data_IF_310840510082
#
_entry.id   IF_310840510082
#
_cell.length_a   1.000
_cell.length_b   1.000
_cell.length_c   1.000
_cell.angle_alpha   90.00
_cell.angle_beta   90.00
_cell.angle_gamma   90.00
#
_symmetry.space_group_name_H-M   'P 1'
#
loop_
_entity.id
_entity.type
_entity.pdbx_description
1 polymer ?
#
# COMPACT_ATOMS: atom_id res chain seq x y z
N UNK A 1 24.65 -38.76 -58.09
CA UNK A 1 25.52 -38.10 -57.15
C UNK A 1 24.50 -36.67 -56.61
N UNK A 2 23.25 -35.69 -57.88
CA UNK A 2 22.61 -34.74 -57.13
C UNK A 2 21.45 -34.86 -56.45
N UNK A 3 21.15 -35.93 -56.33
CA UNK A 3 19.80 -36.67 -55.27
C UNK A 3 20.23 -36.62 -53.71
N UNK A 4 21.17 -37.19 -53.80
CA UNK A 4 21.80 -37.20 -52.29
C UNK A 4 21.78 -35.79 -51.53
N UNK A 5 22.75 -34.65 -52.31
CA UNK A 5 22.83 -33.60 -51.49
C UNK A 5 21.61 -32.81 -51.43
N UNK A 6 20.82 -33.25 -52.17
CA UNK A 6 19.30 -32.65 -51.87
C UNK A 6 18.84 -33.05 -50.66
N UNK A 7 18.75 -34.41 -50.03
CA UNK A 7 18.03 -34.44 -49.39
C UNK A 7 19.15 -34.65 -48.04
N UNK A 8 20.07 -34.27 -48.26
CA UNK A 8 20.65 -33.60 -47.01
C UNK A 8 20.99 -32.79 -46.52
N UNK A 9 20.85 -31.89 -47.54
CA UNK A 9 20.32 -30.18 -47.31
C UNK A 9 19.02 -29.90 -46.74
N UNK A 10 17.84 -30.61 -46.77
CA UNK A 10 16.66 -31.02 -46.55
C UNK A 10 16.74 -31.04 -45.13
N UNK A 11 16.90 -32.39 -44.91
CA UNK A 11 17.59 -32.47 -43.46
C UNK A 11 17.92 -31.48 -42.28
N UNK A 12 19.86 -30.91 -42.64
CA UNK A 12 19.96 -30.11 -42.47
C UNK A 12 18.96 -28.67 -41.75
N UNK A 13 18.56 -28.39 -42.61
CA UNK A 13 17.07 -27.30 -42.49
C UNK A 13 16.23 -27.55 -41.80
N UNK A 14 15.36 -29.13 -41.17
CA UNK A 14 14.79 -29.81 -40.21
C UNK A 14 15.19 -29.47 -38.98
N UNK A 15 17.06 -29.98 -38.85
CA UNK A 15 17.37 -30.16 -37.69
C UNK A 15 17.56 -28.58 -36.77
N UNK A 16 18.00 -27.74 -37.93
CA UNK A 16 18.27 -26.03 -37.38
C UNK A 16 16.81 -25.37 -37.34
N UNK A 17 15.14 -25.75 -38.19
CA UNK A 17 14.02 -25.27 -37.25
C UNK A 17 13.92 -25.99 -36.04
N UNK A 18 14.16 -27.47 -35.97
CA UNK A 18 13.75 -28.22 -34.71
C UNK A 18 14.30 -27.42 -33.44
N UNK A 19 15.60 -27.04 -33.46
CA UNK A 19 16.67 -26.77 -32.56
C UNK A 19 16.27 -25.21 -32.62
N UNK A 20 15.68 -24.40 -33.15
CA UNK A 20 15.03 -23.04 -33.31
C UNK A 20 13.99 -23.51 -32.45
N UNK A 21 13.02 -23.95 -32.39
CA UNK A 21 11.50 -23.93 -31.80
C UNK A 21 12.14 -24.51 -30.14
N UNK A 22 12.85 -25.42 -30.21
CA UNK A 22 13.49 -26.07 -28.86
C UNK A 22 14.14 -24.61 -27.64
N UNK A 23 14.74 -24.19 -28.50
CA UNK A 23 15.40 -22.80 -27.94
C UNK A 23 14.45 -21.48 -27.80
N UNK A 24 13.36 -21.64 -28.64
CA UNK A 24 12.29 -20.39 -28.17
C UNK A 24 11.44 -20.98 -27.19
N UNK A 25 10.93 -22.34 -27.03
CA UNK A 25 10.57 -22.81 -26.26
C UNK A 25 10.97 -22.65 -24.71
N UNK A 26 12.24 -23.08 -24.88
CA UNK A 26 12.94 -23.19 -23.56
C UNK A 26 13.52 -21.85 -23.31
N UNK A 27 13.36 -20.76 -23.95
CA UNK A 27 13.93 -19.13 -23.50
C UNK A 27 12.04 -18.53 -23.14
N UNK A 28 11.08 -19.09 -23.82
CA UNK A 28 9.62 -18.53 -23.05
C UNK A 28 9.64 -19.42 -21.61
N UNK A 29 10.09 -20.58 -21.81
CA UNK A 29 9.84 -20.94 -20.01
C UNK A 29 10.98 -20.31 -18.80
N UNK A 30 12.01 -19.74 -19.57
CA UNK A 30 12.36 -19.09 -18.59
C UNK A 30 12.08 -17.54 -18.34
N UNK A 31 11.60 -16.81 -19.08
CA UNK A 31 10.61 -15.56 -19.33
C UNK A 31 9.30 -15.47 -19.14
N UNK A 32 8.48 -17.13 -18.87
CA UNK A 32 7.38 -16.78 -17.95
C UNK A 32 7.38 -17.59 -16.74
N UNK A 33 8.24 -18.04 -16.13
CA UNK A 33 8.85 -18.43 -14.76
C UNK A 33 9.35 -17.14 -14.12
N UNK A 34 9.66 -15.97 -14.77
CA UNK A 34 9.82 -14.51 -14.05
C UNK A 34 8.60 -13.82 -13.46
N UNK A 35 7.70 -14.85 -12.84
CA UNK A 35 6.91 -14.36 -11.43
C UNK A 35 8.02 -13.24 -10.64
N UNK A 36 7.41 -11.99 -11.06
CA UNK A 36 8.51 -11.32 -10.11
C UNK A 36 7.94 -11.20 -8.56
N UNK A 37 8.66 -12.08 -7.65
CA UNK A 37 7.94 -12.24 -6.43
C UNK A 37 7.20 -10.95 -5.93
N UNK A 38 6.20 -10.58 -6.42
CA UNK A 38 5.72 -9.20 -5.97
C UNK A 38 5.78 -9.58 -4.13
N UNK A 39 7.48 -8.21 -3.63
CA UNK A 39 7.10 -8.54 -2.21
C UNK A 39 5.24 -8.36 -1.87
N UNK A 40 5.00 -9.45 -1.43
CA UNK A 40 3.48 -9.39 -0.96
C UNK A 40 3.58 -8.46 0.58
N UNK A 41 3.07 -7.37 0.21
CA UNK A 41 2.78 -6.50 1.70
C UNK A 41 2.09 -7.52 2.42
N UNK A 42 2.57 -7.64 3.26
CA UNK A 42 1.97 -8.58 4.58
C UNK A 42 1.19 -7.68 5.68
N UNK A 43 -0.23 -8.16 5.31
CA UNK A 43 -1.51 -7.16 6.18
C UNK A 43 -1.75 -7.65 7.63
N UNK A 44 -0.10 -8.25 8.25
CA UNK A 44 -0.47 -8.31 9.25
C UNK A 44 -0.28 -7.10 10.21
N UNK A 45 -1.28 -7.34 11.65
CA UNK A 45 -1.23 -6.00 12.28
C UNK A 45 -2.43 -6.30 13.32
N UNK A 46 -1.39 -5.77 14.22
CA UNK A 46 -2.49 -5.66 15.78
C UNK A 46 -2.63 -4.18 16.47
N UNK A 47 -3.21 -3.16 16.46
CA UNK A 47 -3.47 -1.61 16.52
C UNK A 47 -4.62 -1.29 17.10
N UNK A 48 -4.45 0.16 17.98
CA UNK A 48 -5.73 0.24 18.95
C UNK A 48 -6.46 1.30 18.12
N UNK A 49 -8.24 1.04 17.65
CA UNK A 49 -8.89 1.55 17.22
C UNK A 49 -9.09 3.31 17.64
N UNK A 50 -9.54 4.23 17.01
CA UNK A 50 -10.31 5.15 17.51
C UNK A 50 -11.37 5.35 18.49
N UNK A 51 -11.62 3.64 19.72
CA UNK A 51 -12.43 3.97 20.30
C UNK A 51 -11.93 3.16 21.36
N UNK A 52 -10.58 3.00 21.58
CA UNK A 52 -9.91 2.32 22.31
C UNK A 52 -10.35 0.94 22.43
N UNK A 53 -10.31 0.48 21.08
CA UNK A 53 -10.17 -1.14 20.97
C UNK A 53 -8.99 -1.69 20.33
N UNK A 54 -9.10 -2.99 20.61
CA UNK A 54 -8.07 -3.67 19.46
C UNK A 54 -8.65 -4.09 18.65
N UNK A 55 -7.98 -4.32 17.45
CA UNK A 55 -8.34 -4.36 15.83
C UNK A 55 -7.13 -4.89 15.67
N UNK A 56 -7.11 -6.35 14.93
CA UNK A 56 -6.08 -7.41 14.32
C UNK A 56 -6.51 -7.31 12.58
N UNK A 57 -5.05 -7.44 12.09
CA UNK A 57 -5.86 -7.89 10.77
C UNK A 57 -7.05 -9.06 10.26
N UNK A 58 -7.02 -10.26 11.11
CA UNK A 58 -7.76 -11.08 11.45
C UNK A 58 -9.05 -10.58 11.80
N UNK A 59 -9.77 -9.53 11.84
CA UNK A 59 -11.20 -8.88 12.12
C UNK A 59 -11.44 -8.51 10.79
N UNK A 60 -10.48 -8.61 9.80
CA UNK A 60 -11.01 -7.62 8.99
C UNK A 60 -10.90 -8.26 7.57
N UNK A 61 -10.94 -10.14 8.04
CA UNK A 61 -10.83 -11.30 6.75
C UNK A 61 -11.94 -11.25 5.78
N UNK A 62 -12.36 -11.78 4.81
CA UNK A 62 -12.96 -11.32 3.78
C UNK A 62 -13.16 -10.47 3.41
N UNK A 63 -12.85 -9.55 4.15
CA UNK A 63 -13.12 -7.76 3.23
C UNK A 63 -12.11 -6.83 2.85
N UNK A 64 -12.58 -6.53 1.92
CA UNK A 64 -11.51 -5.07 0.73
C UNK A 64 -11.44 -4.31 1.99
N UNK A 65 -9.89 -3.56 1.48
CA UNK A 65 -9.50 -2.78 2.33
C UNK A 65 -8.72 -1.89 1.49
N UNK A 66 -9.43 -0.16 1.93
CA UNK A 66 -8.85 0.89 1.85
C UNK A 66 -8.01 1.46 2.70
N UNK A 67 -6.47 1.83 2.35
CA UNK A 67 -5.06 1.81 3.36
C UNK A 67 -5.02 3.48 3.22
N UNK A 68 -5.00 4.39 4.34
CA UNK A 68 -3.89 5.61 4.33
C UNK A 68 -3.11 5.37 5.27
N UNK A 69 -2.08 5.94 5.32
CA UNK A 69 -1.37 6.13 6.47
C UNK A 69 -1.25 7.96 6.49
N UNK A 70 -1.15 8.53 7.69
CA UNK A 70 -1.05 9.99 7.85
C UNK A 70 -0.80 9.89 9.38
N UNK A 71 -1.29 11.30 9.96
CA UNK A 71 -1.43 11.81 11.37
C UNK A 71 -2.36 13.31 11.15
N UNK A 72 -2.70 13.48 12.81
CA UNK A 72 -3.73 14.10 12.72
C UNK A 72 -3.51 15.59 12.99
N UNK A 73 -2.15 16.11 12.91
CA UNK A 73 -1.69 17.12 13.00
C UNK A 73 -0.65 17.63 11.51
N UNK A 74 -1.49 16.94 10.37
CA UNK A 74 -0.82 17.22 9.31
C UNK A 74 -1.85 18.52 8.87
N UNK A 75 -0.93 19.33 8.19
CA UNK A 75 -1.73 20.31 7.79
C UNK A 75 -2.41 20.79 6.54
N UNK A 76 -2.02 19.53 5.63
CA UNK A 76 -2.47 19.58 3.86
C UNK A 76 -2.83 18.28 3.59
N UNK A 77 -1.92 17.05 3.12
CA UNK A 77 -1.85 16.08 2.30
C UNK A 77 -2.84 15.06 3.45
N UNK A 78 -2.73 15.11 5.04
CA UNK A 78 -3.80 14.27 5.12
C UNK A 78 -5.30 14.44 5.44
N UNK A 79 -5.81 15.62 5.48
CA UNK A 79 -7.24 16.20 5.10
C UNK A 79 -7.94 16.14 4.07
N UNK A 80 -7.07 16.74 2.79
CA UNK A 80 -7.06 16.48 1.73
C UNK A 80 -7.44 14.85 0.75
N UNK A 81 -6.40 14.09 1.64
CA UNK A 81 -6.77 12.62 1.31
C UNK A 81 -8.00 11.83 2.01
N UNK A 82 -8.03 11.91 3.43
CA UNK A 82 -9.05 11.64 4.45
C UNK A 82 -10.49 12.14 3.45
N UNK A 83 -10.92 13.61 3.09
CA UNK A 83 -11.70 13.97 2.46
C UNK A 83 -12.39 13.49 1.41
N UNK A 84 -11.05 12.70 0.38
CA UNK A 84 -11.54 11.85 -0.78
C UNK A 84 -11.56 10.96 -0.74
N UNK A 85 -11.51 10.24 0.62
CA UNK A 85 -11.50 8.71 1.36
C UNK A 85 -13.30 8.76 1.20
N UNK A 86 -13.75 10.11 2.30
CA UNK A 86 -15.06 10.05 2.21
C UNK A 86 -15.56 10.20 1.64
N UNK A 87 -15.72 10.62 0.31
CA UNK A 87 -16.18 11.19 -0.84
C UNK A 87 -16.41 10.03 -1.45
N UNK A 88 -15.64 9.51 -1.42
CA UNK A 88 -15.72 7.54 -2.05
C UNK A 88 -16.56 7.10 -1.28
N UNK A 89 -16.43 6.79 -0.33
CA UNK A 89 -17.40 6.06 0.49
C UNK A 89 -19.07 6.44 0.55
N UNK A 90 -19.39 7.81 0.43
CA UNK A 90 -20.14 8.40 -0.09
C UNK A 90 -21.13 7.93 -1.01
N UNK A 91 -20.39 7.91 -2.03
CA UNK A 91 -20.36 7.73 -3.62
C UNK A 91 -20.84 5.84 -4.08
N UNK A 92 -19.94 4.65 -3.01
CA UNK A 92 -20.10 3.60 -3.23
C UNK A 92 -21.74 3.79 -2.31
N UNK A 93 -21.56 4.19 -1.32
CA UNK A 93 -22.61 3.82 -0.83
C UNK A 93 -23.95 4.40 -1.64
N UNK A 94 -23.87 5.44 -1.98
CA UNK A 94 -25.00 6.19 -3.21
C UNK A 94 -25.25 5.53 -4.35
N UNK A 95 -24.63 4.29 -4.64
CA UNK A 95 -24.66 3.57 -5.76
C UNK A 95 -24.70 2.03 -5.18
N UNK A 96 -25.34 2.16 -4.19
CA UNK A 96 -25.68 0.49 -3.52
C UNK A 96 -24.97 -0.52 -3.49
N UNK A 97 -23.43 -0.14 -2.97
CA UNK A 97 -22.74 -1.25 -2.94
C UNK A 97 -22.86 -1.88 -1.82
N UNK A 98 -22.38 -2.66 -1.35
CA UNK A 98 -22.63 -3.48 0.17
C UNK A 98 -21.16 -2.51 0.70
N UNK A 99 -21.34 -1.84 1.57
CA UNK A 99 -20.23 -1.19 2.44
C UNK A 99 -19.54 -1.69 3.92
N UNK A 100 -20.75 -3.18 3.94
CA UNK A 100 -19.94 -3.89 4.82
C UNK A 100 -18.82 -5.04 4.61
N UNK A 101 -18.51 -5.07 3.25
CA UNK A 101 -17.26 -5.97 2.35
C UNK A 101 -16.14 -5.18 2.35
N UNK A 102 -16.28 -4.04 2.66
CA UNK A 102 -15.32 -3.04 2.73
C UNK A 102 -14.60 -2.00 4.21
N UNK A 103 -13.72 -2.47 4.46
CA UNK A 103 -13.04 -1.16 5.63
C UNK A 103 -12.24 -0.31 4.77
N UNK A 104 -12.45 1.03 5.98
CA UNK A 104 -11.61 1.95 5.12
C UNK A 104 -10.67 2.85 6.42
N UNK A 105 -9.25 2.44 6.49
CA UNK A 105 -8.26 2.69 7.76
C UNK A 105 -7.72 3.76 7.29
N UNK A 106 -7.11 4.45 8.27
CA UNK A 106 -6.48 5.98 8.85
C UNK A 106 -5.29 5.40 9.93
N UNK A 107 -4.34 5.01 9.16
CA UNK A 107 -3.53 4.20 10.31
C UNK A 107 -2.47 5.40 10.44
N UNK A 108 -1.94 6.08 11.83
CA UNK A 108 -1.08 6.75 12.23
C UNK A 108 0.28 6.61 11.86
N UNK A 109 1.13 7.41 11.72
CA UNK A 109 2.55 7.64 11.13
C UNK A 109 3.49 8.68 12.53
N UNK A 110 2.41 9.18 13.31
CA UNK A 110 2.70 9.99 14.83
C UNK A 110 2.06 9.27 15.82
N UNK A 111 2.41 8.32 16.28
CA UNK A 111 1.30 7.40 17.33
C UNK A 111 2.09 8.08 19.24
N UNK A 112 2.94 9.41 19.09
CA UNK A 112 3.20 9.99 20.37
C UNK A 112 2.23 10.93 20.39
N UNK A 113 1.37 11.69 19.35
CA UNK A 113 0.93 12.93 19.42
C UNK A 113 -1.16 12.33 18.76
N UNK A 114 -1.16 10.91 18.17
CA UNK A 114 -1.94 10.06 17.96
C UNK A 114 -2.72 8.91 18.68
N UNK A 115 -3.17 9.29 19.83
CA UNK A 115 -3.73 8.63 20.82
C UNK A 115 -5.14 8.80 20.13
N UNK A 116 -6.23 7.45 20.91
CA UNK A 116 -7.53 6.84 20.06
C UNK A 116 -8.10 8.13 19.98
N UNK A 117 -8.02 9.29 21.58
CA UNK A 117 -9.27 10.04 21.88
C UNK A 117 -9.30 11.15 20.33
N UNK A 118 -7.09 11.25 20.03
CA UNK A 118 -7.32 12.46 19.18
C UNK A 118 -7.70 12.19 17.91
N UNK A 119 -7.51 10.69 17.52
CA UNK A 119 -7.73 9.72 16.23
C UNK A 119 -9.45 10.36 15.90
N UNK A 120 -10.61 10.05 17.02
CA UNK A 120 -11.18 10.29 16.94
C UNK A 120 -11.92 11.70 16.56
N UNK A 121 -11.67 12.52 17.02
CA UNK A 121 -11.24 13.87 17.40
C UNK A 121 -11.47 14.32 16.00
N UNK A 122 -10.17 13.78 15.19
CA UNK A 122 -9.71 13.83 13.75
C UNK A 122 -10.83 13.79 12.85
N UNK A 123 -11.24 12.19 13.15
CA UNK A 123 -11.89 11.53 12.23
C UNK A 123 -13.54 12.06 12.08
N UNK A 124 -14.07 12.84 13.04
CA UNK A 124 -15.67 13.40 13.51
C UNK A 124 -15.41 13.83 12.32
N UNK A 125 -14.84 14.99 11.67
CA UNK A 125 -14.85 15.73 10.39
C UNK A 125 -15.52 15.09 8.88
N UNK A 126 -15.48 13.72 9.22
CA UNK A 126 -15.02 13.00 7.81
C UNK A 126 -16.10 11.61 8.01
N UNK A 127 -16.16 10.75 6.67
CA UNK A 127 -17.10 9.76 6.82
C UNK A 127 -17.18 8.24 8.12
N UNK A 128 -18.14 8.06 8.96
CA UNK A 128 -17.91 7.72 10.22
C UNK A 128 -17.50 6.04 9.71
N UNK A 129 -17.28 5.67 8.30
CA UNK A 129 -17.03 4.00 8.22
C UNK A 129 -15.50 4.48 7.96
N UNK A 130 -14.25 5.61 8.19
CA UNK A 130 -13.29 5.59 8.36
C UNK A 130 -12.82 4.88 9.29
N UNK A 131 -12.02 3.86 9.82
CA UNK A 131 -11.37 3.47 11.20
C UNK A 131 -10.22 3.91 11.11
N UNK A 132 -9.65 5.05 12.32
CA UNK A 132 -8.44 5.43 13.19
C UNK A 132 -8.11 4.62 13.58
N UNK A 133 -6.70 4.48 13.43
CA UNK A 133 -5.86 2.97 14.07
C UNK A 133 -4.06 4.19 14.43
N UNK A 134 -4.07 3.36 15.42
CA UNK A 134 -2.59 3.96 16.40
C UNK A 134 -2.41 2.71 16.94
N UNK A 135 -1.75 3.01 17.78
CA UNK A 135 -0.89 2.07 18.76
C UNK A 135 0.58 2.57 19.49
N UNK A 136 1.39 1.41 19.81
CA UNK A 136 2.51 1.15 20.61
C UNK A 136 3.45 1.47 19.25
N UNK A 137 4.43 2.75 19.40
CA UNK A 137 5.29 2.60 18.15
C UNK A 137 6.38 1.69 17.67
N UNK A 138 6.55 0.67 18.68
CA UNK A 138 6.77 -0.66 17.94
C UNK A 138 6.13 -1.39 16.61
N UNK A 139 4.86 -1.74 17.43
CA UNK A 139 4.04 -1.94 16.49
C UNK A 139 4.24 -1.62 15.19
N UNK A 140 3.79 -0.50 15.35
CA UNK A 140 3.11 0.59 14.14
C UNK A 140 4.71 0.93 13.30
N UNK A 141 5.98 0.82 14.02
CA UNK A 141 7.01 0.76 13.44
C UNK A 141 6.82 -0.90 11.89
N UNK A 142 6.22 -1.79 12.44
CA UNK A 142 6.32 -2.80 11.95
C UNK A 142 5.58 -2.91 10.97
N UNK A 143 4.05 -2.32 10.99
CA UNK A 143 2.94 -1.96 10.04
C UNK A 143 3.42 -1.42 8.93
N UNK A 144 4.77 -0.08 8.91
CA UNK A 144 5.04 0.72 8.17
C UNK A 144 6.20 0.16 7.48
N UNK A 145 7.23 -0.70 8.08
CA UNK A 145 7.83 -1.53 7.65
C UNK A 145 7.25 -2.31 6.40
N UNK A 146 6.47 -3.25 6.90
CA UNK A 146 5.59 -4.35 6.18
C UNK A 146 4.69 -3.19 4.67
N UNK A 147 4.65 -2.17 4.55
CA UNK A 147 4.06 -1.40 3.96
C UNK A 147 5.03 -0.69 2.93
N UNK A 148 6.25 -0.40 3.48
CA UNK A 148 6.75 0.22 2.61
C UNK A 148 6.98 1.58 2.65
N UNK A 149 6.10 2.03 4.02
CA UNK A 149 5.61 3.51 4.83
C UNK A 149 7.12 3.78 5.14
N UNK A 150 7.66 4.72 4.67
CA UNK A 150 8.69 5.65 5.22
C UNK A 150 8.31 6.79 6.18
N UNK A 151 8.65 6.47 7.22
CA UNK A 151 8.29 7.91 8.63
C UNK A 151 9.09 8.37 8.69
N UNK A 152 9.55 10.02 8.43
CA UNK A 152 10.89 10.41 8.85
C UNK A 152 10.39 10.98 10.08
N UNK A 153 10.47 11.87 10.94
CA UNK A 153 10.97 13.12 11.86
C UNK A 153 11.09 14.06 10.65
N UNK A 154 10.14 15.27 10.71
CA UNK A 154 11.07 16.30 9.94
C UNK A 154 11.96 17.03 10.63
N UNK A 155 12.83 17.08 10.83
CA UNK A 155 13.97 17.98 11.34
C UNK A 155 13.41 19.64 11.42
N UNK A 156 13.06 20.19 12.54
CA UNK A 156 12.71 21.73 12.59
C UNK A 156 13.69 22.35 12.11
N UNK A 157 13.65 23.14 11.33
CA UNK A 157 14.31 23.81 10.40
C UNK A 157 15.70 24.39 11.08
N UNK A 158 16.87 23.43 10.43
CA UNK A 158 18.55 23.96 10.62
C UNK A 158 19.17 23.04 9.60
N UNK A 159 19.42 23.96 8.38
CA UNK A 159 19.82 23.34 7.13
C UNK A 159 21.92 23.68 7.49
N UNK A 160 21.94 22.48 8.55
CA UNK A 160 23.42 22.25 8.68
C UNK A 160 23.48 20.81 8.03
N UNK A 161 23.82 20.49 6.88
CA UNK A 161 24.37 19.20 6.32
C UNK A 161 26.11 18.84 6.50
N UNK A 162 25.25 17.52 8.02
CA UNK A 162 26.32 17.34 8.88
C UNK A 162 25.69 15.71 8.81
N UNK A 163 26.70 15.36 8.63
CA UNK A 163 26.51 13.92 8.28
C UNK A 163 26.68 13.00 9.71
N UNK A 164 25.62 12.26 10.32
CA UNK A 164 25.88 11.54 11.65
C UNK A 164 25.01 10.58 11.85
N UNK A 165 25.61 9.21 11.93
CA UNK A 165 25.45 8.00 12.10
C UNK A 165 23.70 7.43 12.19
N UNK A 166 23.32 6.78 11.95
CA UNK A 166 21.66 6.23 12.75
C UNK A 166 22.09 5.65 14.13
N UNK A 167 21.63 6.37 14.92
CA UNK A 167 21.53 6.17 16.82
C UNK A 167 20.17 6.77 16.74
N UNK A 168 19.38 6.16 17.63
CA UNK A 168 17.97 6.58 17.99
C UNK A 168 17.77 8.03 18.39
N UNK A 169 17.42 8.87 17.35
CA UNK A 169 16.67 10.50 17.75
C UNK A 169 15.58 10.26 18.37
N UNK A 170 16.47 10.59 20.04
CA UNK A 170 15.36 10.84 21.35
C UNK A 170 15.62 12.39 21.43
N UNK A 171 14.99 13.15 20.53
CA UNK A 171 14.67 14.39 19.82
C UNK A 171 13.51 15.19 19.85
N UNK A 172 12.28 14.33 20.30
CA UNK A 172 11.08 15.50 20.26
C UNK A 172 10.88 16.00 21.52
N UNK A 173 11.53 17.56 21.80
CA UNK A 173 11.32 17.93 22.85
C UNK A 173 9.89 19.24 23.17
N UNK A 174 9.10 19.58 21.55
CA UNK A 174 8.20 20.47 21.38
C UNK A 174 7.73 19.35 20.66
N UNK A 175 5.88 20.24 21.06
CA UNK A 175 4.65 19.25 20.16
C UNK A 175 4.77 19.62 18.90
N UNK A 176 6.01 20.96 18.43
CA UNK A 176 5.22 21.48 17.00
C UNK A 176 6.85 20.49 16.14
N UNK A 177 6.45 19.57 15.65
CA UNK A 177 7.07 18.85 14.57
C UNK A 177 6.20 18.75 13.73
N UNK A 178 7.31 18.38 12.71
CA UNK A 178 6.41 17.73 11.40
C UNK A 178 6.55 16.50 10.84
N UNK A 179 5.80 15.77 10.43
CA UNK A 179 6.03 14.44 10.15
C UNK A 179 6.38 14.08 8.83
N UNK A 180 7.43 13.50 8.20
CA UNK A 180 7.37 13.20 6.79
C UNK A 180 7.12 11.83 6.38
N UNK A 181 6.29 11.65 5.59
CA UNK A 181 6.13 9.93 5.48
C UNK A 181 5.39 9.85 3.78
N UNK A 182 5.59 8.53 3.34
CA UNK A 182 4.52 8.08 2.38
C UNK A 182 3.39 8.19 2.29
N UNK A 183 2.70 9.16 1.28
CA UNK A 183 1.29 9.15 0.95
C UNK A 183 0.71 8.33 0.26
N UNK A 184 0.21 7.26 0.30
CA UNK A 184 -0.30 6.13 -0.72
C UNK A 184 -1.35 5.72 -0.08
N UNK A 185 -2.30 5.33 -1.05
CA UNK A 185 -3.22 4.52 -0.45
C UNK A 185 -3.11 3.09 -1.02
N UNK A 186 -3.50 2.33 -0.39
CA UNK A 186 -3.01 0.74 -0.61
C UNK A 186 -4.46 0.31 -0.50
N UNK A 187 -4.86 -0.21 -1.72
CA UNK A 187 -6.39 -1.18 -1.71
C UNK A 187 -6.19 -2.84 -1.64
N UNK A 188 -6.60 -3.50 -1.26
CA UNK A 188 -6.27 -5.26 -0.90
C UNK A 188 -7.53 -5.18 -1.09
N UNK A 189 -8.19 -7.02 -2.17
CA UNK A 189 -9.10 -7.62 -2.06
C UNK A 189 -9.64 -8.00 -0.61
N UNK A 190 -10.61 -8.91 -0.56
CA UNK A 190 -11.25 -9.71 0.28
C UNK A 190 -9.93 -11.00 0.62
N UNK A 191 -9.11 -11.60 0.00
CA UNK A 191 -7.84 -11.92 -0.01
C UNK A 191 -6.91 -11.85 0.54
N UNK A 192 -7.09 -10.41 0.90
CA UNK A 192 -5.31 -9.49 1.20
C UNK A 192 -4.95 -9.59 0.54
N UNK A 193 -5.00 -9.54 -1.01
CA UNK A 193 -3.80 -9.26 -2.36
C UNK A 193 -3.96 -7.76 -2.67
N UNK A 194 -2.82 -7.16 -2.23
CA UNK A 194 -2.36 -5.81 -3.42
C UNK A 194 -2.99 -5.99 -4.44
N UNK A 195 -4.18 -5.05 -4.07
CA UNK A 195 -4.86 -4.60 -6.20
C UNK A 195 -4.11 -3.52 -6.62
N UNK A 196 -3.76 -2.24 -5.67
CA UNK A 196 -3.48 -1.26 -6.01
C UNK A 196 -2.43 0.01 -5.24
N UNK A 197 -1.76 0.26 -5.36
CA UNK A 197 -1.46 1.63 -4.27
C UNK A 197 -1.19 2.87 -5.20
N UNK A 198 -2.08 4.12 -4.76
CA UNK A 198 -2.16 5.34 -5.24
C UNK A 198 -1.54 6.11 -4.53
N UNK A 199 -0.83 6.97 -5.39
CA UNK A 199 -0.15 8.76 -4.35
C UNK A 199 -0.93 9.36 -4.37
N UNK A 200 -0.82 10.55 -3.74
CA UNK A 200 -1.26 11.48 -3.23
C UNK A 200 -1.37 12.26 -4.31
N UNK A 201 -3.15 12.82 -4.27
CA UNK A 201 -3.05 13.65 -5.70
C UNK A 201 -3.99 12.67 -6.56
N UNK A 202 -3.84 11.34 -6.33
CA UNK A 202 -5.19 10.89 -6.61
C UNK A 202 -6.61 11.54 -7.20
N UNK A 203 -7.20 11.20 -8.44
CA UNK A 203 -8.37 11.80 -9.09
C UNK A 203 -9.37 10.92 -7.74
N UNK A 204 -10.51 11.70 -7.31
CA UNK A 204 -12.03 10.96 -6.83
C UNK A 204 -11.86 9.50 -7.88
N UNK A 205 -12.03 9.75 -9.02
CA UNK A 205 -12.86 8.56 -10.24
C UNK A 205 -11.70 7.70 -10.51
N UNK A 206 -10.60 7.82 -10.24
CA UNK A 206 -9.34 6.81 -10.06
C UNK A 206 -9.67 5.92 -8.79
N UNK A 207 -9.44 6.84 -7.79
CA UNK A 207 -10.00 5.79 -6.52
C UNK A 207 -11.04 4.96 -6.50
N UNK A 208 -12.61 5.93 -7.16
CA UNK A 208 -13.49 4.86 -6.88
C UNK A 208 -13.36 3.60 -7.80
N UNK A 209 -12.66 3.42 -8.95
CA UNK A 209 -12.55 2.91 -10.41
C UNK A 209 -12.21 1.81 -9.40
N UNK A 210 -10.52 2.16 -8.61
CA UNK A 210 -9.96 0.96 -8.02
C UNK A 210 -10.79 0.34 -6.63
N UNK A 211 -11.39 1.14 -6.07
CA UNK A 211 -12.45 0.66 -4.96
C UNK A 211 -13.22 0.31 -5.17
N UNK A 212 -13.95 0.11 -7.03
CA UNK A 212 -14.87 -1.08 -7.37
C UNK A 212 -14.45 -2.47 -7.98
N UNK A 213 -13.07 -2.02 -8.09
CA UNK A 213 -12.40 -3.69 -8.40
C UNK A 213 -12.04 -4.70 -7.88
N UNK A 214 -12.26 -3.79 -6.09
CA UNK A 214 -11.62 -5.04 -5.41
C UNK A 214 -13.12 -5.39 -4.70
N UNK A 215 -14.47 -4.77 -4.49
CA UNK A 215 -15.55 -4.78 -4.12
C UNK A 215 -16.40 -6.11 -5.21
#
# INVERSE_FOLDING_TARGET
MQSVKSNFNKLLYLAIIITAIIAGWGLSQIFSNSSVSSNQINMTFELTDHNGQSLTSGDLKNKSKVIFFGFTNCPDVCPISTDLMSASINNISNANFNLDSIEFLFITTDPKRDNPERMKNYLSDYNSKIIGLTGEHVNLKKVWKNFFVHVLPASGGDHNHSKKNTEEVSGYETDDYMVEHTAFYYLFNGDDELSAILPFGTSEEILLTEIKRIL
#
